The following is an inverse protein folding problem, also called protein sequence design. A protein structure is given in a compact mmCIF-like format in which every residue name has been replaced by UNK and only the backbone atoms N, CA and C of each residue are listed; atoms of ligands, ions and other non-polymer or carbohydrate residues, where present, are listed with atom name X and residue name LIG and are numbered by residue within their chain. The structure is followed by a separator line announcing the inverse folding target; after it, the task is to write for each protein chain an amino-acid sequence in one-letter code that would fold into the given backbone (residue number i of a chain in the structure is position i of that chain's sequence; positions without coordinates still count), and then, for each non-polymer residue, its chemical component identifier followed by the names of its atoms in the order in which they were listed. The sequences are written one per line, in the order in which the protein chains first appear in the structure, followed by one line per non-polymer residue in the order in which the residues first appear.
data_IF_693343293239
#
_entry.id   IF_693343293239
#
_cell.length_a   1.000
_cell.length_b   1.000
_cell.length_c   1.000
_cell.angle_alpha   90.00
_cell.angle_beta   90.00
_cell.angle_gamma   90.00
#
_symmetry.space_group_name_H-M   'P 1'
#
loop_
_entity.id
_entity.type
_entity.pdbx_description
1 polymer ?
#
# COMPACT_ATOMS: atom_id res chain seq x y z
N UNK A 1 0.22 12.54 7.25
CA UNK A 1 0.62 11.52 7.05
C UNK A 1 0.37 10.80 6.12
N UNK A 2 -1.27 10.31 5.75
CA UNK A 2 -1.60 9.02 4.50
C UNK A 2 -1.91 9.96 3.46
N UNK A 3 -2.21 11.46 3.09
CA UNK A 3 -1.82 11.87 2.26
C UNK A 3 -0.38 12.40 1.25
N UNK A 4 0.91 12.14 2.68
CA UNK A 4 1.91 12.52 1.97
C UNK A 4 2.39 10.86 1.43
N UNK A 5 1.42 10.00 1.81
CA UNK A 5 2.11 8.49 1.09
C UNK A 5 2.65 7.87 2.18
N UNK A 6 2.91 8.23 3.60
CA UNK A 6 3.49 7.40 4.76
C UNK A 6 2.58 6.52 5.55
N UNK A 7 2.96 5.30 5.65
CA UNK A 7 2.02 4.05 6.92
C UNK A 7 3.04 4.41 8.24
N UNK A 8 2.54 3.50 9.18
CA UNK A 8 2.93 3.68 10.59
C UNK A 8 3.85 2.51 10.42
N UNK A 9 4.65 2.16 11.52
CA UNK A 9 6.16 0.84 11.00
C UNK A 9 5.07 0.25 12.44
N UNK A 10 4.13 0.45 13.24
CA UNK A 10 3.91 0.21 14.64
C UNK A 10 5.22 0.05 15.60
N UNK A 11 5.96 1.04 15.60
CA UNK A 11 7.07 0.85 16.10
C UNK A 11 7.74 2.64 16.27
N UNK A 12 6.81 3.07 17.78
CA UNK A 12 7.31 4.71 18.01
C UNK A 12 6.35 5.16 16.98
N UNK A 13 6.96 6.12 16.98
CA UNK A 13 6.70 7.25 15.91
C UNK A 13 6.98 6.90 14.20
N UNK A 14 7.40 6.14 14.10
CA UNK A 14 8.50 5.66 12.89
C UNK A 14 7.45 5.64 11.94
N UNK A 15 7.46 6.28 10.43
CA UNK A 15 6.71 6.05 9.14
C UNK A 15 7.47 5.66 8.32
N UNK A 16 7.14 5.00 6.94
CA UNK A 16 7.25 4.73 5.81
C UNK A 16 6.77 5.14 4.79
N UNK A 17 7.28 5.58 3.33
CA UNK A 17 6.52 5.65 2.31
C UNK A 17 6.42 4.13 1.57
N UNK A 18 5.23 4.03 1.37
CA UNK A 18 4.74 2.86 0.58
C UNK A 18 5.25 2.78 -1.29
N UNK A 19 5.52 4.21 -1.61
CA UNK A 19 6.17 4.43 -3.22
C UNK A 19 7.50 4.51 -2.95
N UNK A 20 8.61 4.91 -2.55
CA UNK A 20 9.78 4.99 -2.00
C UNK A 20 10.63 4.27 -0.71
N UNK A 21 9.96 4.06 -0.20
CA UNK A 21 10.65 3.34 1.20
C UNK A 21 11.59 4.38 2.00
N UNK A 22 11.11 5.53 1.96
CA UNK A 22 11.95 6.08 2.81
C UNK A 22 11.49 6.54 4.17
N UNK A 23 12.20 6.08 5.18
CA UNK A 23 11.51 6.31 6.41
C UNK A 23 12.02 7.55 7.47
N UNK A 24 11.00 7.98 8.28
CA UNK A 24 11.00 9.13 9.46
C UNK A 24 10.63 8.74 10.61
N UNK A 25 11.61 9.40 11.78
CA UNK A 25 10.88 9.32 12.95
C UNK A 25 11.25 10.27 13.57
N UNK A 26 11.00 10.53 14.87
CA UNK A 26 11.14 11.74 16.12
C UNK A 26 10.66 12.80 15.54
N UNK A 27 9.38 12.48 14.99
CA UNK A 27 8.45 13.60 14.52
C UNK A 27 8.21 14.85 15.74
N UNK A 28 8.34 15.87 14.98
CA UNK A 28 7.91 17.86 16.05
C UNK A 28 6.61 18.01 15.33
N UNK A 29 5.96 17.45 16.19
CA UNK A 29 4.17 18.05 16.42
C UNK A 29 4.48 19.49 15.81
N UNK A 30 3.77 19.96 14.42
CA UNK A 30 3.32 21.43 14.51
C UNK A 30 4.57 21.91 13.83
N UNK A 31 5.80 21.23 13.56
CA UNK A 31 6.75 21.95 12.79
C UNK A 31 7.39 20.85 11.52
N UNK A 32 7.25 19.65 11.73
CA UNK A 32 7.28 18.67 10.40
C UNK A 32 6.06 18.88 9.69
N UNK A 33 6.26 19.44 8.71
CA UNK A 33 5.02 19.03 7.43
C UNK A 33 5.34 17.72 6.90
N UNK A 34 4.59 16.22 6.98
CA UNK A 34 4.65 15.33 6.22
C UNK A 34 5.23 15.22 4.65
N UNK A 35 4.80 16.36 3.98
CA UNK A 35 4.33 16.60 2.73
C UNK A 35 5.90 17.15 2.21
N UNK A 36 6.22 18.37 3.13
CA UNK A 36 7.48 18.96 2.60
C UNK A 36 8.57 17.87 3.20
N UNK A 37 8.63 17.05 4.62
CA UNK A 37 9.97 16.16 4.72
C UNK A 37 9.78 15.54 2.76
N UNK A 38 8.64 14.52 2.93
CA UNK A 38 9.00 13.64 2.08
C UNK A 38 9.50 14.43 0.56
N UNK A 39 9.31 15.52 0.22
CA UNK A 39 9.34 16.52 -1.12
C UNK A 39 11.00 16.35 -1.07
N UNK A 40 11.45 17.29 -0.07
CA UNK A 40 12.88 17.32 0.62
C UNK A 40 13.74 16.01 0.48
N UNK A 41 13.31 14.90 1.17
CA UNK A 41 13.98 13.99 1.18
C UNK A 41 14.31 12.81 0.01
N UNK A 42 12.86 13.06 -0.41
CA UNK A 42 12.76 11.73 -1.41
C UNK A 42 11.59 12.91 -2.84
N UNK A 43 12.50 13.62 -3.27
CA UNK A 43 11.90 14.41 -4.12
C UNK A 43 11.50 13.52 -5.38
N UNK A 44 12.78 12.53 -6.11
CA UNK A 44 12.30 11.48 -7.22
C UNK A 44 10.63 10.18 -6.69
N UNK A 45 10.40 10.67 -5.65
CA UNK A 45 9.22 9.74 -5.35
C UNK A 45 8.12 9.64 -6.37
N UNK A 46 7.48 9.02 -6.63
CA UNK A 46 6.45 8.71 -7.60
C UNK A 46 5.08 9.47 -7.11
N UNK A 47 4.77 8.94 -5.31
CA UNK A 47 3.56 9.68 -5.49
C UNK A 47 3.98 11.52 -5.18
N UNK A 48 5.54 11.65 -4.80
CA UNK A 48 5.30 13.34 -4.84
C UNK A 48 6.12 13.81 -6.01
N UNK A 49 6.58 13.34 -7.38
CA UNK A 49 6.15 13.94 -8.38
C UNK A 49 4.29 13.61 -9.08
N UNK A 50 3.43 12.96 -8.83
CA UNK A 50 2.29 12.80 -8.95
C UNK A 50 1.73 13.80 -8.50
N UNK A 51 1.72 14.26 -7.52
CA UNK A 51 1.38 15.38 -6.37
C UNK A 51 2.02 16.94 -6.83
N UNK A 52 3.00 17.29 -7.22
CA UNK A 52 3.58 17.88 -7.87
C UNK A 52 2.97 18.31 -9.22
N UNK A 53 2.77 16.97 -10.10
CA UNK A 53 2.33 17.33 -11.68
C UNK A 53 0.50 17.38 -11.25
N UNK A 54 -0.28 16.89 -10.91
CA UNK A 54 -1.50 17.30 -10.47
C UNK A 54 -1.69 17.99 -9.21
N UNK A 55 -1.84 19.10 -8.71
CA UNK A 55 -2.31 19.52 -7.84
C UNK A 55 -3.94 19.38 -7.51
N UNK A 56 -4.67 19.31 -8.51
CA UNK A 56 -6.18 19.39 -8.44
C UNK A 56 -6.83 18.22 -8.65
N UNK A 57 -7.66 18.01 -7.77
CA UNK A 57 -9.20 17.16 -7.82
C UNK A 57 -8.59 15.27 -8.22
N UNK A 58 -9.04 15.05 -6.91
CA UNK A 58 -9.91 13.51 -6.54
C UNK A 58 -11.29 13.76 -7.06
N UNK A 59 -11.68 13.87 -8.50
CA UNK A 59 -12.78 13.39 -8.85
C UNK A 59 -12.91 11.91 -8.89
N UNK A 60 -13.66 11.51 -7.72
CA UNK A 60 -14.06 10.48 -7.30
C UNK A 60 -15.60 10.46 -8.17
N UNK A 61 -15.72 9.36 -9.77
CA UNK A 61 -16.54 9.53 -10.22
C UNK A 61 -17.49 8.47 -9.45
N UNK A 62 -18.62 8.79 -9.15
CA UNK A 62 -19.78 7.50 -8.38
C UNK A 62 -20.46 7.26 -9.63
N UNK A 63 -20.17 6.04 -9.91
CA UNK A 63 -20.94 5.48 -11.45
C UNK A 63 -21.79 4.92 -10.89
N UNK A 64 -23.06 5.11 -10.31
CA UNK A 64 -24.42 4.64 -10.09
C UNK A 64 -25.11 5.81 -9.63
N UNK A 65 -25.57 6.29 -10.47
CA UNK A 65 -27.25 6.95 -10.55
C UNK A 65 -27.77 6.86 -12.04
N UNK A 66 -28.74 6.35 -12.22
CA UNK A 66 -29.06 6.46 -13.26
C UNK A 66 -29.88 7.97 -13.98
N UNK A 67 -29.75 8.46 -14.58
CA UNK A 67 -30.30 9.86 -15.64
C UNK A 67 -31.64 10.60 -15.38
N UNK A 68 -31.12 12.02 -15.49
CA UNK A 68 -31.41 12.84 -16.48
C UNK A 68 -31.58 14.05 -16.16
N UNK A 69 -30.83 14.98 -16.91
CA UNK A 69 -31.44 15.17 -18.15
C UNK A 69 -30.54 16.48 -19.43
N UNK A 70 -30.48 15.88 -20.68
CA UNK A 70 -29.98 16.51 -21.58
C UNK A 70 -28.84 18.03 -21.46
N UNK A 71 -27.73 18.20 -22.58
CA UNK A 71 -28.02 18.23 -23.75
C UNK A 71 -26.81 17.80 -24.82
N UNK A 72 -26.58 16.94 -25.53
CA UNK A 72 -25.82 16.82 -27.15
C UNK A 72 -24.48 17.74 -26.98
N UNK A 73 -23.48 17.45 -27.81
CA UNK A 73 -23.63 16.78 -29.07
C UNK A 73 -22.05 16.25 -29.41
N UNK A 74 -21.97 14.91 -29.79
CA UNK A 74 -21.39 14.70 -30.81
C UNK A 74 -19.21 13.96 -30.52
N UNK A 75 -19.45 12.48 -30.69
CA UNK A 75 -18.46 11.92 -31.03
C UNK A 75 -16.66 11.15 -30.67
N UNK A 76 -16.85 9.67 -30.84
CA UNK A 76 -15.71 9.25 -30.51
C UNK A 76 -15.44 7.91 -29.94
N UNK A 77 -16.31 6.87 -29.33
CA UNK A 77 -15.56 5.68 -29.06
C UNK A 77 -14.16 5.75 -29.06
N UNK A 78 -13.74 5.15 -27.68
CA UNK A 78 -12.42 4.52 -28.02
C UNK A 78 -11.99 3.75 -26.49
N UNK A 79 -13.01 2.49 -26.67
CA UNK A 79 -12.92 1.60 -25.15
C UNK A 79 -11.22 1.67 -25.28
N UNK A 80 -10.63 1.73 -24.23
CA UNK A 80 -9.57 1.59 -23.11
C UNK A 80 -9.57 1.05 -22.03
N UNK A 81 -9.41 -0.23 -21.99
CA UNK A 81 -9.79 -1.19 -20.47
C UNK A 81 -8.54 -0.74 -20.00
N UNK A 82 -9.14 0.47 -18.88
CA UNK A 82 -7.79 0.97 -17.57
C UNK A 82 -7.98 -0.09 -16.94
N UNK A 83 -7.59 -1.39 -16.91
CA UNK A 83 -7.63 -2.08 -15.93
C UNK A 83 -6.15 -2.51 -15.58
N UNK A 84 -5.26 -1.83 -16.20
CA UNK A 84 -3.69 -1.88 -15.65
C UNK A 84 -3.07 -1.40 -15.03
N UNK A 85 -3.61 0.06 -14.28
CA UNK A 85 -3.00 1.05 -13.68
C UNK A 85 -2.75 0.86 -12.17
N UNK A 86 -3.40 -0.80 -11.65
CA UNK A 86 -2.68 -1.04 -10.31
C UNK A 86 -1.83 -2.45 -10.15
N UNK A 87 -1.52 -3.44 -11.46
CA UNK A 87 -0.47 -3.39 -11.33
C UNK A 87 0.85 -3.72 -11.29
N UNK A 88 0.81 -3.13 -9.72
CA UNK A 88 2.71 -2.81 -9.98
C UNK A 88 3.31 -4.45 -10.11
N UNK A 89 3.68 -4.33 -11.19
CA UNK A 89 4.65 -4.86 -11.82
C UNK A 89 6.69 -5.28 -11.41
N UNK A 90 6.48 -4.49 -9.91
CA UNK A 90 7.24 -4.92 -9.40
C UNK A 90 6.57 -5.96 -7.76
N UNK A 91 7.87 -6.98 -8.76
CA UNK A 91 7.28 -8.28 -7.51
C UNK A 91 8.30 -8.21 -6.40
N UNK A 92 8.06 -7.16 -5.15
CA UNK A 92 8.43 -7.37 -4.18
C UNK A 92 8.98 -8.87 -3.80
N UNK A 93 10.06 -9.08 -4.30
CA UNK A 93 10.60 -10.62 -3.61
C UNK A 93 9.97 -10.90 -2.04
N UNK A 94 9.04 -11.41 -1.36
CA UNK A 94 8.88 -11.40 -0.34
C UNK A 94 9.91 -12.80 0.49
N UNK A 95 10.80 -11.91 0.67
CA UNK A 95 12.35 -13.15 1.42
C UNK A 95 11.71 -13.15 2.16
N UNK A 96 11.51 -14.17 3.10
CA UNK A 96 11.26 -14.42 4.52
C UNK A 96 11.94 -13.92 5.44
N UNK A 97 11.12 -13.01 6.58
CA UNK A 97 12.13 -12.47 7.32
C UNK A 97 13.21 -13.04 8.48
N UNK A 98 12.52 -14.36 8.57
CA UNK A 98 13.13 -15.29 8.79
C UNK A 98 13.82 -16.40 8.36
N UNK A 99 14.94 -16.35 7.45
CA UNK A 99 15.78 -17.18 6.73
C UNK A 99 15.20 -19.06 7.01
N UNK A 100 15.04 -19.44 8.39
CA UNK A 100 15.17 -20.80 9.06
C UNK A 100 13.82 -21.15 8.85
N UNK A 101 12.71 -20.47 8.58
CA UNK A 101 10.83 -20.47 8.36
C UNK A 101 10.92 -20.01 6.82
N UNK A 102 11.67 -20.05 5.35
CA UNK A 102 11.48 -19.79 4.18
C UNK A 102 10.84 -20.71 3.93
N UNK A 103 10.79 -21.85 4.53
CA UNK A 103 10.27 -23.27 3.46
C UNK A 103 8.79 -23.75 4.18
N UNK A 104 7.90 -23.69 3.89
CA UNK A 104 6.70 -23.90 4.16
C UNK A 104 6.60 -25.60 5.58
N UNK A 105 7.22 -26.28 5.08
CA UNK A 105 7.74 -27.27 5.61
C UNK A 105 8.36 -26.95 7.10
N UNK A 106 9.48 -26.17 7.58
CA UNK A 106 10.15 -25.83 8.69
C UNK A 106 8.80 -24.85 9.22
N UNK A 107 8.05 -24.51 8.92
CA UNK A 107 6.78 -23.88 9.65
C UNK A 107 5.94 -25.10 10.16
N UNK A 108 5.58 -25.84 9.38
CA UNK A 108 4.67 -27.06 10.17
C UNK A 108 5.63 -27.44 11.59
N UNK A 109 6.95 -27.95 11.18
CA UNK A 109 8.08 -28.26 12.12
C UNK A 109 8.01 -26.97 13.72
N UNK A 110 7.83 -26.04 13.31
CA UNK A 110 7.63 -25.25 14.83
C UNK A 110 6.71 -25.82 15.49
N UNK A 111 5.11 -25.76 14.92
CA UNK A 111 3.98 -26.47 15.94
C UNK A 111 4.11 -27.89 16.53
N UNK A 112 5.37 -28.42 16.65
CA UNK A 112 5.71 -29.61 17.17
C UNK A 112 4.99 -29.70 18.71
N UNK A 113 5.16 -28.84 19.65
CA UNK A 113 4.83 -28.14 20.49
C UNK A 113 3.07 -27.61 21.08
N UNK A 114 2.54 -27.51 19.84
CA UNK A 114 1.76 -27.14 19.44
C UNK A 114 0.49 -27.54 20.15
N UNK A 115 -0.86 -27.25 21.05
CA UNK A 115 -1.73 -27.65 21.66
C UNK A 115 -2.67 -28.24 20.52
N UNK A 116 -3.29 -28.92 20.35
CA UNK A 116 -4.74 -29.47 19.94
C UNK A 116 -5.97 -28.84 20.17
N UNK A 117 -6.01 -28.77 22.06
CA UNK A 117 -7.07 -28.18 22.19
C UNK A 117 -7.70 -27.08 22.27
N UNK A 118 -8.55 -26.93 21.57
CA UNK A 118 -9.00 -25.25 21.59
C UNK A 118 -7.66 -24.11 20.95
N UNK A 119 -6.84 -24.40 20.10
CA UNK A 119 -5.95 -23.90 18.96
C UNK A 119 -6.49 -23.93 17.75
N UNK A 120 -6.34 -22.71 16.66
CA UNK A 120 -6.70 -23.25 15.07
C UNK A 120 -5.79 -23.82 15.00
N UNK A 121 -6.25 -25.00 13.36
CA UNK A 121 -5.68 -25.72 12.75
C UNK A 121 -4.22 -24.79 12.43
N UNK A 122 -3.01 -25.98 12.67
CA UNK A 122 -1.93 -25.46 12.52
C UNK A 122 -1.48 -25.58 10.46
N UNK A 123 -2.56 -26.25 9.94
CA UNK A 123 -2.48 -25.72 8.03
C UNK A 123 -3.05 -24.20 7.83
N UNK A 124 -3.93 -24.03 8.49
CA UNK A 124 -4.57 -22.63 8.60
C UNK A 124 -3.36 -21.35 8.57
N UNK A 125 -2.72 -21.71 10.28
CA UNK A 125 -1.95 -20.97 10.47
C UNK A 125 -0.75 -21.15 9.92
N UNK A 126 -0.09 -22.05 9.11
CA UNK A 126 1.06 -22.06 8.33
C UNK A 126 0.61 -21.49 7.11
N UNK A 127 -0.39 -21.57 6.64
CA UNK A 127 -0.70 -21.35 4.92
C UNK A 127 -0.85 -19.58 5.25
N UNK A 128 -0.99 -19.16 6.30
CA UNK A 128 -1.72 -17.28 6.98
C UNK A 128 -0.34 -17.02 7.00
N UNK A 129 1.19 -17.75 7.03
CA UNK A 129 2.11 -17.23 7.09
C UNK A 129 2.76 -17.21 8.60
N UNK A 130 2.52 -17.74 9.44
CA UNK A 130 2.91 -18.18 10.56
C UNK A 130 3.86 -19.24 10.53
#
# INVERSE_FOLDING_TARGET
MIEAGFFNCNVGDRVICIYCNIFFQQWTPHVDDPRELHKTLSPNCIHVKAKLMNPTQSSIVIINEQSSTTTTTDIHSSQTNNLDLLRSNYVVFRTSCNPNFSEILKRYASFTTWSNENSPSVDTLVQAGF
#
